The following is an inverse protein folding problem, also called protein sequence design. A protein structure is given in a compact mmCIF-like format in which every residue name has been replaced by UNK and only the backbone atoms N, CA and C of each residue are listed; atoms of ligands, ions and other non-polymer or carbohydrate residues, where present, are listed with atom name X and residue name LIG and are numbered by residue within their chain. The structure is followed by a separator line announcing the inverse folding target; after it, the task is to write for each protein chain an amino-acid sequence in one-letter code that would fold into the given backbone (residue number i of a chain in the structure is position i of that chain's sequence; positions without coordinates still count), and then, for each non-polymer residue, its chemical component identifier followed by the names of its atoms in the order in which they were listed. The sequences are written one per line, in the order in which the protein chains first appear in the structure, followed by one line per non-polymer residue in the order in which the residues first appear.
data_IF_862573274064
#
_entry.id   IF_862573274064
#
_cell.length_a   1.000
_cell.length_b   1.000
_cell.length_c   1.000
_cell.angle_alpha   90.00
_cell.angle_beta   90.00
_cell.angle_gamma   90.00
#
_symmetry.space_group_name_H-M   'P 1'
#
loop_
_entity.id
_entity.type
_entity.pdbx_description
1 polymer ?
#
# COMPACT_ATOMS: atom_id res chain seq x y z
N UNK A 1 -20.93 -16.71 -6.01
CA UNK A 1 -20.36 -15.38 -6.64
C UNK A 1 -20.29 -14.34 -5.97
N UNK A 2 -19.13 -13.35 -6.10
CA UNK A 2 -18.67 -12.39 -4.97
C UNK A 2 -19.49 -11.26 -4.44
N UNK A 3 -19.85 -10.87 -3.40
CA UNK A 3 -20.53 -9.77 -3.03
C UNK A 3 -20.18 -8.58 -3.62
N UNK A 4 -20.96 -7.70 -3.94
CA UNK A 4 -20.41 -6.06 -4.72
C UNK A 4 -20.30 -4.97 -3.49
N UNK A 5 -19.61 -4.18 -3.48
CA UNK A 5 -19.52 -2.99 -3.09
C UNK A 5 -19.44 -1.57 -3.51
N UNK A 6 -20.03 -0.42 -2.88
CA UNK A 6 -19.43 0.52 -3.35
C UNK A 6 -19.24 1.71 -2.84
N UNK A 7 -18.35 2.41 -3.64
CA UNK A 7 -16.90 2.39 -2.60
C UNK A 7 -17.12 4.17 -3.42
N UNK A 8 -16.66 5.14 -3.21
CA UNK A 8 -16.24 6.32 -3.56
C UNK A 8 -15.83 6.06 -5.13
N UNK A 9 -14.81 5.21 -5.41
CA UNK A 9 -14.08 4.69 -6.35
C UNK A 9 -15.19 3.79 -7.43
N UNK A 10 -16.20 3.58 -7.04
CA UNK A 10 -17.87 2.63 -8.18
C UNK A 10 -17.97 1.54 -7.08
N UNK A 11 -18.95 0.87 -8.12
CA UNK A 11 -18.93 -0.89 -7.21
C UNK A 11 -17.76 -1.61 -7.65
N UNK A 12 -17.16 -2.45 -6.42
CA UNK A 12 -16.20 -3.17 -6.86
C UNK A 12 -16.73 -4.37 -5.90
N UNK A 13 -16.15 -5.34 -6.61
CA UNK A 13 -16.24 -7.32 -6.17
C UNK A 13 -15.67 -6.89 -4.52
N UNK A 14 -15.70 -8.18 -3.63
CA UNK A 14 -15.44 -7.91 -2.33
C UNK A 14 -14.36 -8.12 -2.75
N UNK A 15 -13.84 -9.17 -3.02
CA UNK A 15 -12.63 -9.91 -3.11
C UNK A 15 -11.56 -8.84 -3.42
N UNK A 16 -11.70 -7.75 -4.64
CA UNK A 16 -10.61 -6.48 -4.67
C UNK A 16 -10.60 -5.54 -3.66
N UNK A 17 -12.17 -5.29 -2.79
CA UNK A 17 -12.48 -4.72 -1.61
C UNK A 17 -11.56 -4.93 -0.54
N UNK A 18 -11.63 -6.36 -0.07
CA UNK A 18 -10.48 -6.72 0.40
C UNK A 18 -8.83 -6.58 0.03
N UNK A 19 -8.85 -6.97 -1.01
CA UNK A 19 -7.44 -6.65 -0.58
C UNK A 19 -7.08 -4.90 -0.76
N UNK A 20 -7.91 -3.96 -1.26
CA UNK A 20 -7.40 -2.38 -0.86
C UNK A 20 -7.74 -2.24 0.67
N UNK A 21 -8.18 -3.13 1.48
CA UNK A 21 -8.62 -2.64 2.93
C UNK A 21 -7.17 -3.18 3.25
N UNK A 22 -6.70 -4.53 3.00
CA UNK A 22 -5.50 -5.20 3.71
C UNK A 22 -4.70 -4.00 3.06
N UNK A 23 -4.18 -3.48 2.00
CA UNK A 23 -3.29 -2.54 1.86
C UNK A 23 -3.03 -1.17 2.21
N UNK A 24 -4.53 -1.03 3.08
CA UNK A 24 -4.76 0.28 3.65
C UNK A 24 -4.04 0.03 5.12
N UNK A 25 -4.50 -0.41 5.23
CA UNK A 25 -4.26 -0.88 6.98
C UNK A 25 -3.03 -1.65 7.40
N UNK A 26 -1.99 -2.27 6.16
CA UNK A 26 -0.71 -2.87 6.13
C UNK A 26 0.10 -1.43 6.21
N UNK A 27 -0.53 -0.69 5.48
CA UNK A 27 0.10 0.74 5.36
C UNK A 27 0.42 1.77 6.27
N UNK A 28 -0.75 1.93 6.80
CA UNK A 28 -1.02 2.64 8.08
C UNK A 28 -0.66 1.91 9.54
N UNK A 29 -0.19 0.40 9.49
CA UNK A 29 0.50 0.11 10.57
C UNK A 29 2.07 0.11 10.09
N UNK A 30 2.56 0.15 8.92
CA UNK A 30 4.04 0.54 8.62
C UNK A 30 4.02 2.27 9.15
N UNK A 31 3.50 3.17 9.05
CA UNK A 31 3.14 4.30 9.33
C UNK A 31 3.51 4.65 10.81
N UNK A 32 2.67 3.81 11.53
CA UNK A 32 2.61 3.52 12.91
C UNK A 32 4.07 3.27 13.23
N UNK A 33 4.49 2.29 13.03
CA UNK A 33 5.63 1.48 13.34
C UNK A 33 6.92 2.25 13.23
N UNK A 34 6.91 3.03 12.16
CA UNK A 34 7.63 4.02 11.77
C UNK A 34 7.64 5.49 12.50
N UNK A 35 6.58 5.97 13.15
CA UNK A 35 7.02 7.22 13.47
C UNK A 35 6.42 6.81 15.03
N UNK A 36 6.80 5.63 15.59
CA UNK A 36 6.88 4.88 17.15
C UNK A 36 8.37 4.18 17.45
N UNK A 37 9.36 4.49 15.97
CA UNK A 37 10.38 3.60 16.39
C UNK A 37 10.57 1.98 16.60
N UNK A 38 9.03 1.42 16.42
CA UNK A 38 9.40 -0.01 15.94
C UNK A 38 9.82 -0.30 15.36
N UNK A 39 9.59 -1.64 14.89
CA UNK A 39 10.34 -2.29 13.38
C UNK A 39 8.81 -2.56 12.37
N UNK A 40 9.70 -1.82 11.25
CA UNK A 40 8.87 -2.01 9.88
C UNK A 40 8.74 -3.48 9.26
N UNK A 41 9.73 -3.81 9.87
CA UNK A 41 9.63 -5.78 9.51
C UNK A 41 7.75 -6.92 9.67
N UNK A 42 6.91 -5.86 9.23
CA UNK A 42 5.52 -6.70 8.85
C UNK A 42 5.75 -7.67 8.19
N UNK A 43 4.63 -8.64 8.52
CA UNK A 43 4.44 -9.75 8.01
C UNK A 43 5.20 -9.56 6.57
N UNK A 44 6.28 -10.16 6.08
CA UNK A 44 7.30 -10.10 4.84
C UNK A 44 5.97 -10.64 3.41
N UNK A 45 5.00 -12.17 3.92
CA UNK A 45 4.81 -12.70 2.59
C UNK A 45 3.43 -11.65 2.32
N UNK A 46 2.56 -11.53 3.22
CA UNK A 46 1.35 -10.25 2.76
C UNK A 46 2.31 -8.90 2.18
N UNK A 47 2.98 -8.65 2.84
CA UNK A 47 3.96 -7.26 2.18
C UNK A 47 4.17 -7.64 0.89
N UNK A 48 4.91 -8.60 0.49
CA UNK A 48 5.21 -8.64 -1.00
C UNK A 48 3.87 -8.99 -1.87
N UNK A 49 2.52 -10.33 -1.52
CA UNK A 49 1.73 -10.02 -2.02
C UNK A 49 0.60 -8.50 -2.93
N UNK A 50 0.96 -7.32 -1.18
CA UNK A 50 0.43 -6.24 -1.17
C UNK A 50 1.28 -5.38 -2.34
N UNK A 51 2.97 -5.01 -2.06
CA UNK A 51 3.50 -4.56 -3.50
C UNK A 51 3.53 -5.12 -4.39
N UNK A 52 3.18 -6.26 -4.63
CA UNK A 52 2.98 -6.97 -6.00
C UNK A 52 1.17 -6.47 -6.96
N UNK A 53 0.82 -6.24 -6.18
CA UNK A 53 -0.93 -5.89 -5.99
C UNK A 53 -0.86 -4.32 -6.39
N UNK A 54 0.02 -3.32 -5.07
CA UNK A 54 0.03 -2.29 -5.74
C UNK A 54 0.45 -1.30 -6.71
N UNK A 55 1.94 -2.74 -7.13
CA UNK A 55 2.10 -2.06 -8.66
C UNK A 55 1.83 -2.10 -10.00
N UNK A 56 0.56 -3.28 -9.56
CA UNK A 56 -0.53 -3.32 -10.52
C UNK A 56 -1.58 -2.52 -11.11
N UNK A 57 -2.06 -2.13 -10.02
CA UNK A 57 -2.91 -0.75 -9.74
C UNK A 57 -2.70 1.04 -9.69
N UNK A 58 -1.38 1.03 -9.11
CA UNK A 58 -1.19 2.45 -8.62
C UNK A 58 -0.11 2.96 -9.89
N UNK A 59 -0.87 3.08 -11.44
CA UNK A 59 -0.34 3.75 -12.09
C UNK A 59 0.15 5.26 -12.41
N UNK A 60 0.73 5.93 -12.82
CA UNK A 60 0.95 7.84 -12.99
C UNK A 60 -0.16 8.17 -13.09
N UNK A 61 -1.38 7.94 -13.37
CA UNK A 61 -2.88 8.55 -13.13
C UNK A 61 -3.33 9.17 -12.01
N UNK A 62 -2.60 8.31 -11.26
CA UNK A 62 -2.93 8.43 -9.73
C UNK A 62 -2.22 9.00 -8.58
N UNK A 63 -1.10 9.38 -9.14
CA UNK A 63 0.13 10.22 -8.12
C UNK A 63 -0.01 11.82 -8.48
N UNK A 64 0.70 12.56 -7.21
CA UNK A 64 1.08 13.81 -7.86
C UNK A 64 -0.16 14.83 -6.56
N UNK A 65 0.34 16.01 -7.22
CA UNK A 65 -0.59 17.32 -6.18
C UNK A 65 -2.04 16.94 -6.21
N UNK A 66 -3.00 16.39 -5.16
CA UNK A 66 -4.19 16.58 -5.46
C UNK A 66 -4.94 14.90 -5.85
N UNK A 67 -3.95 13.92 -5.31
CA UNK A 67 -4.15 12.72 -5.86
C UNK A 67 -4.25 11.53 -5.02
N UNK A 68 -4.21 10.26 -5.13
CA UNK A 68 -4.34 9.40 -3.59
C UNK A 68 -3.22 9.02 -3.38
N UNK A 69 -2.19 9.17 -4.03
CA UNK A 69 -0.80 8.70 -4.05
C UNK A 69 0.20 9.78 -4.19
N UNK A 70 1.07 10.14 -3.63
CA UNK A 70 2.06 11.03 -3.52
C UNK A 70 3.34 10.19 -4.74
N UNK A 71 4.52 11.01 -5.36
CA UNK A 71 5.46 9.69 -5.88
C UNK A 71 5.84 9.10 -5.31
N UNK A 72 6.27 7.91 -6.01
CA UNK A 72 6.94 6.84 -5.32
C UNK A 72 8.35 7.56 -4.88
N UNK A 73 8.95 7.07 -3.75
CA UNK A 73 10.00 7.15 -3.11
C UNK A 73 11.25 5.99 -3.44
N UNK A 74 12.37 6.43 -3.50
CA UNK A 74 13.11 5.56 -3.29
C UNK A 74 13.29 4.20 -2.31
N UNK A 75 13.46 3.23 -1.82
CA UNK A 75 13.62 1.79 -1.28
C UNK A 75 15.04 0.68 -1.59
N UNK A 76 15.89 0.93 -0.95
CA UNK A 76 16.61 -0.33 -0.97
C UNK A 76 15.92 -1.61 -1.51
N UNK A 77 16.46 -2.91 -2.08
CA UNK A 77 15.72 -3.74 -2.11
C UNK A 77 15.91 -5.14 -0.97
N UNK A 78 16.92 -4.08 -0.36
CA UNK A 78 17.34 -4.83 0.86
C UNK A 78 16.53 -5.35 2.48
N UNK A 79 15.81 -3.60 2.05
CA UNK A 79 14.78 -3.30 3.24
C UNK A 79 13.35 -4.34 3.59
N UNK A 80 12.99 -4.47 4.40
CA UNK A 80 11.80 -5.40 4.03
C UNK A 80 10.90 -4.90 3.55
N UNK A 81 9.87 -5.89 2.86
CA UNK A 81 9.27 -5.90 1.94
C UNK A 81 7.81 -4.39 2.02
N UNK A 82 7.10 -4.18 3.28
CA UNK A 82 6.59 -3.20 4.13
C UNK A 82 7.34 -2.21 3.64
N UNK A 83 8.77 -1.89 3.72
CA UNK A 83 9.37 -0.39 3.57
C UNK A 83 9.24 -0.26 1.86
N UNK A 84 9.47 -1.47 1.55
CA UNK A 84 9.03 -0.92 -0.15
C UNK A 84 8.18 -0.76 -0.81
N UNK A 85 7.17 -1.25 -0.02
CA UNK A 85 5.27 -1.14 -0.21
C UNK A 85 5.31 0.50 0.18
N UNK A 86 5.68 0.84 1.49
CA UNK A 86 5.40 1.89 2.04
C UNK A 86 5.86 3.16 0.70
N UNK A 87 7.43 2.97 0.42
CA UNK A 87 8.28 3.98 0.01
C UNK A 87 7.38 4.14 -2.13
N UNK A 88 6.47 2.62 -2.16
CA UNK A 88 5.84 3.18 -3.61
C UNK A 88 4.63 3.56 -3.48
N UNK A 89 4.19 3.53 -2.37
CA UNK A 89 3.11 4.54 -1.89
C UNK A 89 3.04 5.68 -1.54
N UNK A 90 4.41 6.03 -1.27
CA UNK A 90 5.29 7.66 -1.41
C UNK A 90 5.45 8.14 -0.01
N UNK A 91 5.38 7.18 0.72
CA UNK A 91 6.38 7.49 2.33
C UNK A 91 8.17 7.35 1.65
N UNK A 92 8.58 8.17 2.78
CA UNK A 92 10.13 8.13 2.86
C UNK A 92 10.39 7.18 3.76
N UNK A 93 11.21 6.23 3.65
CA UNK A 93 11.51 5.43 4.38
C UNK A 93 13.14 5.92 4.82
N UNK A 94 12.68 5.69 6.40
CA UNK A 94 13.92 6.29 7.16
C UNK A 94 15.11 4.74 7.91
#
# INVERSE_FOLDING_TARGET
MSATFKLPLGEVPGQVFIGLRTTDVLTHAWDLAAATGQSTDLDPELAVERLAAARALVGPQFRGPGKPFADEKPCPRERPPADQLAAFLGRTVR
#
